data_IF_477927503327
#
_entry.id   IF_477927503327
#
_cell.length_a   1.000
_cell.length_b   1.000
_cell.length_c   1.000
_cell.angle_alpha   90.00
_cell.angle_beta   90.00
_cell.angle_gamma   90.00
#
_symmetry.space_group_name_H-M   'P 1'
#
loop_
_entity.id
_entity.type
_entity.pdbx_description
1 polymer ?
#
# COMPACT_ATOMS: atom_id res chain seq x y z
N UNK A 1 5.75 -2.19 -20.43
CA UNK A 1 6.90 -1.58 -19.08
C UNK A 1 8.51 -1.62 -19.79
N UNK A 2 8.68 -2.57 -20.37
CA UNK A 2 10.01 -2.93 -21.40
C UNK A 2 10.48 -1.69 -21.69
N UNK A 3 9.60 -1.52 -22.41
CA UNK A 3 9.87 0.18 -23.38
C UNK A 3 10.23 1.29 -22.16
N UNK A 4 9.49 0.79 -21.41
CA UNK A 4 9.82 2.27 -20.23
C UNK A 4 10.82 2.19 -19.58
N UNK A 5 11.49 0.97 -19.09
CA UNK A 5 12.44 0.39 -18.81
C UNK A 5 13.67 1.18 -19.77
N UNK A 6 13.28 0.79 -21.15
CA UNK A 6 14.64 1.26 -22.10
C UNK A 6 15.16 2.72 -22.10
N UNK A 7 14.08 3.28 -21.87
CA UNK A 7 14.44 4.87 -21.80
C UNK A 7 14.20 5.71 -20.56
N UNK A 8 14.42 4.46 -18.94
CA UNK A 8 13.90 5.12 -17.55
C UNK A 8 15.13 5.94 -17.29
N UNK A 9 16.56 5.34 -17.99
CA UNK A 9 17.58 6.60 -17.18
C UNK A 9 17.67 7.82 -17.81
N UNK A 10 17.28 7.96 -19.21
CA UNK A 10 16.89 9.08 -20.25
C UNK A 10 15.72 9.86 -19.40
N UNK A 11 14.40 9.52 -18.91
CA UNK A 11 13.48 10.43 -18.47
C UNK A 11 13.79 10.87 -17.20
N UNK A 12 14.37 9.94 -16.10
CA UNK A 12 15.12 10.35 -14.84
C UNK A 12 16.41 11.85 -15.23
N UNK A 13 17.00 11.66 -15.57
CA UNK A 13 18.29 12.33 -16.48
C UNK A 13 17.93 13.53 -16.63
N UNK A 14 16.82 13.67 -17.71
CA UNK A 14 16.57 14.68 -18.59
C UNK A 14 15.02 15.35 -18.59
N UNK A 15 13.92 14.58 -17.67
CA UNK A 15 12.45 14.55 -17.49
C UNK A 15 12.52 15.79 -16.45
N UNK A 16 10.88 16.91 -16.62
CA UNK A 16 11.14 17.75 -15.36
C UNK A 16 10.60 16.80 -13.76
N UNK A 17 11.14 17.27 -12.53
CA UNK A 17 10.59 16.35 -11.29
C UNK A 17 9.15 16.11 -11.49
N UNK A 18 8.23 16.51 -11.65
CA UNK A 18 6.80 15.89 -12.18
C UNK A 18 6.62 15.02 -12.87
N UNK A 19 7.12 14.64 -14.02
CA UNK A 19 7.39 13.92 -14.71
C UNK A 19 7.85 12.41 -14.20
N UNK A 20 9.45 12.61 -13.57
CA UNK A 20 9.70 11.82 -12.50
C UNK A 20 9.32 11.30 -11.68
N UNK A 21 8.74 12.04 -10.74
CA UNK A 21 7.95 11.55 -9.79
C UNK A 21 6.35 11.02 -9.96
N UNK A 22 5.77 11.34 -10.95
CA UNK A 22 4.68 10.69 -11.56
C UNK A 22 4.83 9.14 -12.11
N UNK A 23 5.87 9.00 -12.58
CA UNK A 23 6.79 7.90 -13.24
C UNK A 23 6.96 7.05 -11.99
N UNK A 24 7.67 7.09 -10.87
CA UNK A 24 7.93 6.62 -9.46
C UNK A 24 6.75 6.08 -8.74
N UNK A 25 5.48 7.11 -9.10
CA UNK A 25 4.37 6.33 -8.64
C UNK A 25 3.91 5.40 -9.23
N UNK A 26 3.71 5.36 -10.62
CA UNK A 26 3.15 4.35 -11.66
C UNK A 26 3.53 3.36 -11.50
N UNK A 27 4.87 3.33 -11.60
CA UNK A 27 5.52 1.93 -11.00
C UNK A 27 4.85 0.88 -9.54
N UNK A 28 4.75 1.93 -8.64
CA UNK A 28 4.05 1.73 -7.37
C UNK A 28 2.99 0.98 -7.55
N UNK A 29 1.83 1.49 -7.88
CA UNK A 29 0.49 1.26 -8.05
C UNK A 29 0.12 0.33 -8.99
N UNK A 30 1.34 0.03 -10.14
CA UNK A 30 1.43 -1.23 -11.03
C UNK A 30 2.25 -2.48 -9.83
N UNK A 31 3.41 -2.03 -8.69
CA UNK A 31 3.62 -3.10 -7.96
C UNK A 31 4.86 -3.72 -8.87
N UNK A 32 5.34 -2.69 -9.55
CA UNK A 32 6.71 -2.84 -10.30
C UNK A 32 7.80 -2.27 -10.17
N UNK A 33 9.02 -2.96 -10.01
CA UNK A 33 10.17 -2.37 -9.68
C UNK A 33 11.20 -2.59 -10.61
N UNK A 34 11.73 -1.64 -10.83
CA UNK A 34 12.79 -1.40 -11.84
C UNK A 34 14.07 -0.85 -11.42
N UNK A 35 14.92 -1.69 -11.87
CA UNK A 35 16.59 -1.26 -10.79
C UNK A 35 16.89 -0.42 -11.60
N UNK A 36 16.66 0.24 -12.78
CA UNK A 36 17.55 1.03 -13.83
C UNK A 36 16.88 2.43 -13.61
N UNK A 37 15.13 2.35 -13.57
CA UNK A 37 14.96 3.51 -13.02
C UNK A 37 14.93 4.11 -11.55
N UNK A 38 15.17 3.26 -10.62
CA UNK A 38 15.23 3.45 -9.32
C UNK A 38 16.39 3.84 -8.87
N UNK A 39 17.61 2.87 -9.41
CA UNK A 39 18.60 3.09 -9.28
C UNK A 39 19.40 4.56 -9.59
N UNK A 40 18.76 5.22 -11.38
CA UNK A 40 18.81 6.04 -11.62
C UNK A 40 18.51 7.44 -10.53
N UNK A 41 16.95 7.57 -10.10
CA UNK A 41 16.41 8.37 -9.57
C UNK A 41 17.15 8.74 -8.13
N UNK A 42 17.84 7.38 -7.51
CA UNK A 42 18.44 7.71 -6.17
C UNK A 42 19.72 8.68 -6.68
N UNK A 43 20.62 8.27 -7.66
CA UNK A 43 21.88 9.68 -8.22
C UNK A 43 21.48 10.52 -8.07
N UNK A 44 19.93 11.48 -8.35
CA UNK A 44 20.08 12.92 -8.55
C UNK A 44 19.29 12.79 -7.65
N UNK A 45 18.68 12.32 -6.51
CA UNK A 45 17.75 12.52 -5.79
C UNK A 45 17.91 13.81 -4.75
N UNK A 46 18.99 14.57 -4.58
CA UNK A 46 18.92 15.66 -3.77
C UNK A 46 18.76 16.74 -4.65
N UNK A 47 18.82 16.63 -6.26
CA UNK A 47 18.06 17.91 -6.73
C UNK A 47 16.58 17.52 -7.23
N UNK A 48 15.96 16.43 -7.28
CA UNK A 48 14.63 15.89 -7.53
C UNK A 48 14.06 16.48 -6.03
N UNK A 49 14.46 15.96 -4.80
CA UNK A 49 14.25 16.92 -3.72
C UNK A 49 14.04 18.34 -3.95
N UNK A 50 14.88 19.25 -4.20
CA UNK A 50 15.03 20.18 -3.95
C UNK A 50 13.79 21.42 -5.33
N UNK A 51 13.83 20.25 -6.35
CA UNK A 51 13.02 20.99 -7.37
C UNK A 51 11.81 21.03 -7.49
N UNK A 52 11.61 19.74 -6.39
CA UNK A 52 10.29 18.94 -6.75
C UNK A 52 9.04 19.89 -5.73
N UNK A 53 7.53 19.85 -6.12
CA UNK A 53 6.86 20.48 -5.02
C UNK A 53 6.60 19.58 -4.55
N UNK A 54 5.28 19.60 -3.04
CA UNK A 54 5.10 18.68 -2.51
C UNK A 54 4.38 17.52 -2.60
N UNK A 55 3.52 17.37 -3.60
CA UNK A 55 2.80 16.30 -4.42
C UNK A 55 4.09 15.43 -4.68
N UNK A 56 4.92 15.96 -5.93
CA UNK A 56 6.11 15.56 -6.27
C UNK A 56 6.98 14.46 -5.33
N UNK A 57 7.34 15.28 -4.41
CA UNK A 57 7.96 14.36 -2.54
C UNK A 57 7.02 13.43 -2.18
N UNK A 58 5.99 13.82 -2.19
CA UNK A 58 5.16 12.61 -1.69
C UNK A 58 4.40 11.29 -2.12
N UNK A 59 4.86 11.37 -4.11
CA UNK A 59 4.62 10.29 -4.79
C UNK A 59 5.77 9.64 -4.42
N UNK A 60 7.30 10.22 -4.36
CA UNK A 60 8.30 9.68 -4.51
C UNK A 60 8.07 8.13 -3.17
N UNK A 61 7.91 9.15 -2.09
CA UNK A 61 8.25 8.58 -0.44
C UNK A 61 6.74 7.36 -1.03
N UNK A 62 5.54 7.69 -1.80
CA UNK A 62 4.72 6.67 -1.42
C UNK A 62 5.64 5.42 -2.29
N UNK A 63 5.84 5.78 -3.72
CA UNK A 63 6.76 4.73 -4.33
C UNK A 63 7.38 4.27 -3.50
N UNK A 64 8.63 4.74 -2.99
CA UNK A 64 9.58 3.85 -2.46
C UNK A 64 8.66 2.59 -0.97
N UNK A 65 7.72 3.60 -0.25
CA UNK A 65 7.00 2.71 0.39
C UNK A 65 6.38 1.54 0.02
N UNK A 66 5.89 1.69 -1.07
CA UNK A 66 4.52 0.74 -1.64
C UNK A 66 5.50 -0.03 -2.63
N UNK A 67 6.64 -0.16 -2.81
CA UNK A 67 7.75 -0.70 -3.41
C UNK A 67 8.37 -1.74 -2.32
N UNK A 68 8.52 -1.28 -1.08
CA UNK A 68 9.38 -2.08 -0.07
C UNK A 68 10.59 -1.22 -0.09
N UNK A 69 11.10 -0.24 -0.48
CA UNK A 69 12.20 0.14 -0.98
C UNK A 69 12.91 1.22 0.86
N UNK A 70 11.73 0.77 1.80
CA UNK A 70 12.73 1.32 2.93
C UNK A 70 13.62 0.96 3.99
N UNK A 71 14.24 -0.35 3.39
CA UNK A 71 15.62 -0.94 3.62
C UNK A 71 16.50 -1.12 3.28
N UNK A 72 17.88 -1.72 3.27
CA UNK A 72 18.32 -1.81 2.39
C UNK A 72 19.60 -0.91 1.80
N UNK A 73 19.59 -1.05 0.53
CA UNK A 73 20.28 -0.09 -0.48
C UNK A 73 19.81 0.86 -0.35
N UNK A 74 18.45 0.57 -0.50
CA UNK A 74 17.63 2.15 -0.45
C UNK A 74 17.17 3.20 0.58
N UNK A 75 17.61 2.74 2.04
CA UNK A 75 17.44 3.26 3.16
C UNK A 75 17.16 4.87 3.52
N UNK A 76 19.18 4.94 2.68
CA UNK A 76 18.86 6.24 3.12
C UNK A 76 18.32 7.49 2.37
N UNK A 77 18.05 6.83 0.66
CA UNK A 77 17.27 7.67 -0.06
C UNK A 77 16.25 8.23 0.37
N UNK A 78 15.60 6.81 0.80
CA UNK A 78 14.00 7.06 1.67
C UNK A 78 14.16 7.66 3.00
N UNK A 79 15.13 7.82 3.73
CA UNK A 79 15.36 8.96 4.63
C UNK A 79 15.23 10.50 4.58
N UNK A 80 16.08 10.33 3.35
CA UNK A 80 16.09 12.14 2.64
C UNK A 80 14.52 12.61 2.15
N UNK A 81 14.53 11.46 1.51
CA UNK A 81 13.09 12.03 1.27
C UNK A 81 11.95 11.78 2.10
N UNK A 82 11.80 10.87 3.68
CA UNK A 82 10.97 11.43 4.34
C UNK A 82 11.19 12.63 5.21
N UNK A 83 12.50 12.81 5.40
CA UNK A 83 12.51 13.98 6.59
C UNK A 83 12.06 15.45 5.31
N UNK A 84 11.93 15.65 4.35
CA UNK A 84 10.95 16.70 3.92
C UNK A 84 9.41 16.28 4.17
N UNK A 85 8.99 15.45 3.41
CA UNK A 85 7.87 14.91 4.05
C UNK A 85 6.71 15.16 4.96
N UNK A 86 7.78 14.53 6.58
CA UNK A 86 6.96 14.48 7.45
C UNK A 86 6.62 16.21 8.08
N UNK A 87 7.57 17.28 7.33
CA UNK A 87 7.45 18.64 7.26
C UNK A 87 6.24 19.22 6.64
N UNK A 88 5.42 18.57 5.90
CA UNK A 88 4.50 18.89 4.82
C UNK A 88 3.31 19.58 5.94
N UNK A 89 2.72 20.98 5.58
CA UNK A 89 1.70 21.19 6.23
C UNK A 89 -0.23 20.13 5.91
N UNK A 90 -0.34 19.23 6.24
CA UNK A 90 -1.29 18.33 5.70
C UNK A 90 -2.56 18.96 5.69
N UNK A 91 -2.99 20.26 5.96
CA UNK A 91 -4.28 21.35 5.59
C UNK A 91 -3.96 21.77 4.53
N UNK A 92 -3.05 21.80 3.86
CA UNK A 92 -2.50 22.29 2.28
C UNK A 92 -2.42 21.21 1.41
N UNK A 93 -2.65 20.20 1.98
CA UNK A 93 -2.42 18.85 0.94
C UNK A 93 -3.64 18.59 0.72
N UNK A 94 -3.92 18.12 -0.33
CA UNK A 94 -4.81 17.18 -1.24
C UNK A 94 -5.32 15.63 -0.19
N UNK A 95 -6.41 15.64 0.17
CA UNK A 95 -6.53 14.55 0.74
C UNK A 95 -5.66 12.97 0.54
N UNK A 96 -5.82 12.74 -0.54
CA UNK A 96 -5.15 11.95 -1.52
C UNK A 96 -4.05 11.29 -0.94
N UNK A 97 -2.93 12.66 -0.99
CA UNK A 97 -1.33 12.89 -0.62
C UNK A 97 -1.73 12.53 0.96
N UNK A 98 -2.55 13.12 1.56
CA UNK A 98 -2.48 12.92 3.09
C UNK A 98 -2.48 11.49 3.59
N UNK A 99 -3.57 11.22 3.07
CA UNK A 99 -4.01 9.16 3.19
C UNK A 99 -2.58 8.43 3.19
N UNK A 100 -1.95 8.91 1.44
CA UNK A 100 -0.86 8.09 1.04
C UNK A 100 0.77 8.18 2.36
N UNK A 101 0.93 9.95 2.98
CA UNK A 101 1.74 9.61 3.91
C UNK A 101 1.62 9.34 5.10
N UNK A 102 0.21 9.25 5.54
CA UNK A 102 0.12 8.26 6.65
C UNK A 102 0.50 6.44 6.82
N UNK A 103 -0.01 6.30 5.44
CA UNK A 103 0.16 4.93 5.06
C UNK A 103 1.51 4.70 5.02
N UNK A 104 2.02 5.38 4.63
CA UNK A 104 3.87 5.56 4.25
C UNK A 104 4.73 5.67 5.83
N UNK A 105 4.13 6.17 7.15
CA UNK A 105 4.08 6.55 8.41
C UNK A 105 3.66 5.07 9.05
N UNK A 106 2.85 4.33 8.61
CA UNK A 106 2.60 3.04 9.16
C UNK A 106 3.47 1.68 8.76
N UNK A 107 4.29 1.85 7.65
CA UNK A 107 4.76 1.00 6.87
C UNK A 107 6.55 1.55 7.77
N UNK A 108 6.71 2.86 8.17
CA UNK A 108 8.26 3.01 8.74
C UNK A 108 8.18 2.25 9.92
N UNK A 109 6.72 2.74 10.89
CA UNK A 109 6.57 1.74 12.27
C UNK A 109 6.99 0.12 12.06
N UNK A 110 5.95 0.06 10.99
CA UNK A 110 5.83 -1.86 10.50
C UNK A 110 7.33 -2.51 10.41
N UNK A 111 8.33 -1.27 9.93
CA UNK A 111 9.65 -1.90 9.55
C UNK A 111 10.44 -1.87 10.58
N UNK A 112 9.95 -0.85 11.61
CA UNK A 112 10.78 -1.09 13.00
C UNK A 112 11.53 0.32 12.69
N UNK A 113 11.45 1.12 12.19
CA UNK A 113 12.24 2.79 11.47
C UNK A 113 11.74 3.39 12.66
N UNK A 114 12.21 3.29 14.06
CA UNK A 114 11.94 4.23 15.26
C UNK A 114 12.49 5.84 14.79
N UNK A 115 13.64 5.01 14.18
CA UNK A 115 14.79 6.72 14.02
C UNK A 115 13.65 7.67 13.24
N UNK A 116 13.27 7.46 12.68
CA UNK A 116 12.20 8.13 11.20
C UNK A 116 10.83 8.72 12.31
N UNK A 117 10.49 10.12 12.47
CA UNK A 117 9.42 10.68 12.91
C UNK A 117 8.51 10.42 12.18
N UNK A 118 7.11 9.73 12.49
CA UNK A 118 5.90 9.71 12.00
C UNK A 118 4.99 10.80 11.35
N UNK A 119 4.37 10.95 10.79
CA UNK A 119 3.70 11.99 9.63
C UNK A 119 2.72 12.63 10.65
N UNK A 120 2.55 14.12 11.01
CA UNK A 120 2.06 14.65 11.76
C UNK A 120 0.65 14.42 11.37
N UNK A 121 -0.92 13.98 12.27
CA UNK A 121 -2.05 14.05 12.04
C UNK A 121 -2.40 15.31 12.77
N UNK A 122 -3.12 16.41 11.83
CA UNK A 122 -3.50 17.31 12.48
C UNK A 122 -4.67 17.00 13.11
N UNK A 123 -4.98 17.92 14.04
CA UNK A 123 -5.70 17.51 15.10
C UNK A 123 -7.15 16.82 15.06
N UNK A 124 -7.96 18.10 13.94
CA UNK A 124 -9.20 17.41 13.37
C UNK A 124 -9.20 16.51 12.39
N UNK A 125 -8.10 16.16 12.22
CA UNK A 125 -7.98 14.95 10.96
C UNK A 125 -9.01 13.82 10.81
N UNK A 126 -8.90 13.47 12.12
CA UNK A 126 -10.02 12.16 12.59
C UNK A 126 -11.71 12.70 12.24
N UNK A 127 -11.69 14.01 12.00
CA UNK A 127 -13.04 14.27 11.13
C UNK A 127 -12.90 14.81 9.66
N UNK A 128 -12.11 14.75 9.07
CA UNK A 128 -11.21 15.15 7.83
C UNK A 128 -11.47 13.49 7.25
N UNK A 129 -10.60 12.84 7.72
CA UNK A 129 -11.23 11.17 6.96
C UNK A 129 -12.75 10.70 7.88
N UNK A 130 -13.93 11.35 7.14
CA UNK A 130 -15.37 10.96 6.72
C UNK A 130 -14.80 9.25 6.73
N UNK A 131 -15.56 8.99 8.29
CA UNK A 131 -15.54 7.56 8.55
C UNK A 131 -16.53 7.10 7.15
N UNK A 132 -16.00 6.53 6.12
CA UNK A 132 -16.74 5.74 5.31
C UNK A 132 -16.83 4.43 6.02
N UNK A 133 -17.80 4.33 6.82
CA UNK A 133 -18.05 3.15 7.42
C UNK A 133 -17.91 1.78 6.83
N UNK A 134 -16.87 1.27 7.72
CA UNK A 134 -16.11 0.17 7.01
C UNK A 134 -17.62 -0.88 6.37
N UNK A 135 -17.41 -1.09 5.02
CA UNK A 135 -18.78 -1.94 4.60
C UNK A 135 -18.02 -2.63 3.82
N UNK A 136 -18.03 -3.83 4.99
CA UNK A 136 -17.77 -5.03 4.83
C UNK A 136 -18.85 -5.53 3.50
N UNK A 137 -18.13 -5.73 1.95
CA UNK A 137 -18.77 -6.36 1.10
C UNK A 137 -19.48 -7.93 1.38
N UNK A 138 -20.36 -7.83 0.25
CA UNK A 138 -21.05 -9.44 0.33
C UNK A 138 -19.88 -10.19 0.50
N UNK A 139 -18.99 -10.17 -0.41
CA UNK A 139 -17.74 -11.05 -0.33
C UNK A 139 -17.26 -11.40 0.44
N UNK A 140 -17.15 -10.76 1.63
CA UNK A 140 -16.08 -11.26 2.32
C UNK A 140 -16.98 -11.33 3.35
N UNK A 141 -18.36 -10.87 3.57
CA UNK A 141 -19.21 -11.99 4.47
C UNK A 141 -19.56 -13.06 4.16
N UNK A 142 -19.50 -13.36 3.27
CA UNK A 142 -19.69 -14.84 2.47
C UNK A 142 -18.37 -15.76 2.53
N UNK A 143 -17.32 -15.18 2.32
CA UNK A 143 -15.83 -15.80 2.97
C UNK A 143 -16.19 -16.54 4.96
N UNK A 144 -16.77 -15.39 5.65
CA UNK A 144 -16.73 -15.26 6.96
C UNK A 144 -17.36 -16.37 7.25
N UNK A 145 -18.50 -16.51 6.45
CA UNK A 145 -19.78 -17.49 6.78
C UNK A 145 -18.86 -19.37 6.82
N UNK A 146 -18.30 -19.05 5.30
CA UNK A 146 -17.72 -20.45 5.04
C UNK A 146 -16.80 -20.67 6.20
N UNK A 147 -15.75 -19.47 6.78
CA UNK A 147 -14.98 -20.18 7.81
C UNK A 147 -15.64 -20.43 8.61
N UNK A 148 -16.38 -19.92 9.29
CA UNK A 148 -17.00 -20.21 10.64
C UNK A 148 -17.78 -21.60 10.15
N UNK A 149 -18.59 -21.83 9.50
CA UNK A 149 -18.96 -23.40 9.42
C UNK A 149 -17.47 -24.28 9.24
N UNK A 150 -16.47 -24.20 8.60
CA UNK A 150 -15.21 -24.83 9.57
C UNK A 150 -14.70 -25.19 10.51
N UNK A 151 -15.60 -24.48 11.63
CA UNK A 151 -14.97 -24.00 12.52
C UNK A 151 -14.06 -22.87 13.18
N UNK A 152 -13.34 -22.37 11.89
CA UNK A 152 -12.69 -21.50 12.12
C UNK A 152 -12.68 -19.77 12.80
N UNK A 153 -12.88 -19.25 14.00
CA UNK A 153 -13.40 -18.82 14.69
C UNK A 153 -12.58 -17.53 14.15
N UNK A 154 -13.16 -16.46 13.86
CA UNK A 154 -12.42 -15.11 13.33
C UNK A 154 -13.01 -13.73 13.11
N UNK A 155 -12.51 -12.63 13.93
CA UNK A 155 -12.94 -11.32 13.94
C UNK A 155 -12.92 -10.77 12.62
N UNK A 156 -13.81 -10.00 12.35
CA UNK A 156 -13.57 -8.71 10.69
C UNK A 156 -13.35 -7.78 10.70
N UNK A 157 -12.91 -6.96 9.84
CA UNK A 157 -12.11 -5.58 9.51
C UNK A 157 -11.40 -4.98 10.83
N UNK A 158 -10.40 -5.89 10.79
CA UNK A 158 -9.89 -5.93 12.59
C UNK A 158 -8.51 -5.17 11.89
N UNK A 159 -8.22 -4.14 12.61
CA UNK A 159 -6.53 -3.38 12.59
C UNK A 159 -5.80 -4.67 12.38
N UNK A 160 -4.54 -3.87 11.77
CA UNK A 160 -3.69 -4.69 11.66
C UNK A 160 -2.62 -4.52 12.67
N UNK A 161 -2.46 -3.30 13.83
CA UNK A 161 -1.88 -3.35 14.87
C UNK A 161 -2.69 -3.88 16.39
N UNK A 162 -1.87 -4.84 16.72
CA UNK A 162 -2.28 -5.36 18.03
C UNK A 162 -2.49 -4.60 18.92
N UNK A 163 -1.30 -3.95 19.31
CA UNK A 163 -1.04 -2.84 20.43
C UNK A 163 -2.00 -1.50 19.71
N UNK A 164 -2.06 -0.31 20.98
CA UNK A 164 -2.40 0.78 20.51
C UNK A 164 -1.53 1.72 19.60
N UNK A 165 -0.45 1.24 19.14
CA UNK A 165 0.55 2.46 18.41
C UNK A 165 0.02 2.33 16.63
N UNK A 166 -0.89 2.40 16.73
CA UNK A 166 -1.39 2.56 15.11
C UNK A 166 -1.24 4.35 15.14
N UNK A 167 -0.59 4.54 13.67
CA UNK A 167 -0.44 6.18 13.77
C UNK A 167 -1.73 6.21 12.88
N UNK A 168 -2.52 5.22 11.81
CA UNK A 168 -3.91 5.31 11.33
C UNK A 168 -4.43 5.69 12.11
N UNK A 169 -5.58 6.49 11.51
CA UNK A 169 -7.18 6.82 11.50
C UNK A 169 -7.53 5.61 11.80
N UNK A 170 -8.36 5.41 12.54
CA UNK A 170 -9.64 4.36 12.21
C UNK A 170 -9.56 3.79 10.97
N UNK A 171 -10.10 2.60 10.44
CA UNK A 171 -10.94 2.11 9.23
C UNK A 171 -10.24 2.74 7.80
N UNK A 172 -8.60 3.20 8.16
CA UNK A 172 -7.64 3.92 7.00
C UNK A 172 -7.38 2.35 6.23
N UNK A 173 -7.00 1.30 7.34
CA UNK A 173 -6.42 -0.02 6.85
C UNK A 173 -7.26 -1.37 8.16
N UNK A 174 -7.59 -2.18 7.72
CA UNK A 174 -8.12 -3.23 8.37
C UNK A 174 -7.71 -4.37 7.28
N UNK A 175 -7.90 -5.74 8.21
CA UNK A 175 -7.56 -6.84 7.95
C UNK A 175 -8.82 -7.48 7.62
N UNK A 176 -9.27 -7.95 6.41
CA UNK A 176 -10.65 -8.44 6.08
C UNK A 176 -11.52 -9.57 7.10
N UNK A 177 -10.23 -10.37 7.48
CA UNK A 177 -11.27 -11.36 8.48
C UNK A 177 -9.45 -12.08 8.99
N UNK A 178 -9.28 -11.69 10.69
CA UNK A 178 -8.22 -11.97 11.32
C UNK A 178 -8.35 -12.79 12.54
N UNK A 179 -7.56 -13.86 13.04
CA UNK A 179 -7.60 -14.64 14.01
C UNK A 179 -6.26 -14.07 14.79
N UNK A 180 -6.26 -13.19 15.84
CA UNK A 180 -5.33 -12.24 16.35
C UNK A 180 -4.37 -13.52 16.87
N UNK A 181 -5.15 -14.80 17.67
CA UNK A 181 -4.21 -15.51 18.76
C UNK A 181 -3.57 -15.97 17.66
N UNK A 182 -3.75 -16.63 16.46
CA UNK A 182 -2.98 -17.24 15.42
C UNK A 182 -1.94 -16.37 14.93
N UNK A 183 -2.19 -15.22 14.47
CA UNK A 183 -1.80 -14.29 14.11
C UNK A 183 -1.93 -14.24 12.23
N UNK A 184 -3.18 -15.07 12.27
CA UNK A 184 -3.55 -14.98 10.69
C UNK A 184 -4.43 -13.81 10.20
N UNK A 185 -4.13 -13.41 9.19
CA UNK A 185 -4.98 -12.40 8.27
C UNK A 185 -5.58 -12.87 7.03
N UNK A 186 -6.65 -12.70 6.74
CA UNK A 186 -7.65 -13.86 5.52
C UNK A 186 -7.72 -12.50 4.75
N UNK A 187 -7.44 -12.17 3.36
CA UNK A 187 -7.59 -11.09 2.83
C UNK A 187 -8.72 -11.27 1.38
N UNK A 188 -9.92 -11.05 1.44
CA UNK A 188 -10.57 -11.16 0.16
C UNK A 188 -10.26 -9.92 -1.30
N UNK A 189 -9.51 -10.77 -2.15
CA UNK A 189 -8.92 -9.69 -3.34
C UNK A 189 -9.76 -9.08 -4.14
N UNK A 190 -10.68 -8.73 -4.13
CA UNK A 190 -11.69 -7.61 -5.35
C UNK A 190 -11.14 -7.80 -6.95
N UNK A 191 -11.63 -7.55 -7.76
CA UNK A 191 -11.31 -7.16 -9.37
C UNK A 191 -10.42 -6.01 -9.03
N UNK A 192 -10.37 -4.82 -8.22
CA UNK A 192 -9.90 -3.60 -7.98
C UNK A 192 -8.30 -3.91 -7.62
N UNK A 193 -8.06 -5.10 -6.87
CA UNK A 193 -6.67 -5.16 -6.20
C UNK A 193 -5.63 -6.09 -7.24
N UNK A 194 -6.29 -6.14 -8.58
CA UNK A 194 -5.45 -6.29 -9.60
C UNK A 194 -5.36 -5.23 -10.63
N UNK A 195 -4.35 -5.61 -12.02
CA UNK A 195 -3.73 -4.65 -12.71
C UNK A 195 -5.09 -4.64 -13.64
N UNK A 196 -5.47 -4.14 -14.25
CA UNK A 196 -6.20 -3.81 -15.60
C UNK A 196 -5.40 -3.31 -16.71
N UNK A 197 -5.82 -4.11 -18.05
CA UNK A 197 -5.57 -3.69 -19.56
C UNK A 197 -5.55 -2.41 -20.17
N UNK A 198 -4.98 -1.60 -20.32
CA UNK A 198 -5.15 -0.28 -20.90
C UNK A 198 -6.67 -0.16 -21.96
N UNK A 199 -7.38 0.33 -21.98
CA UNK A 199 -8.30 0.37 -23.21
C UNK A 199 -9.53 -0.30 -23.34
N UNK A 200 -9.69 -1.52 -22.57
CA UNK A 200 -10.16 -2.67 -22.22
C UNK A 200 -11.09 -2.80 -21.11
N UNK A 201 -10.06 -2.40 -19.75
CA UNK A 201 -10.48 -2.35 -18.47
C UNK A 201 -10.56 -3.49 -17.98
N UNK A 202 -10.17 -4.58 -18.97
CA UNK A 202 -10.40 -5.87 -18.34
C UNK A 202 -8.86 -6.11 -17.39
N UNK A 203 -9.79 -6.73 -15.94
CA UNK A 203 -8.94 -7.41 -15.07
C UNK A 203 -7.63 -8.31 -15.79
N UNK A 204 -6.07 -8.17 -15.66
CA UNK A 204 -5.49 -8.97 -15.68
C UNK A 204 -5.11 -9.36 -14.36
N UNK A 205 -4.90 -10.91 -13.89
CA UNK A 205 -4.69 -12.04 -13.06
C UNK A 205 -3.64 -11.27 -12.27
N UNK A 206 -2.81 -9.90 -12.55
CA UNK A 206 -1.26 -9.77 -12.01
C UNK A 206 -2.18 -8.43 -10.28
N UNK A 207 -1.44 -8.86 -9.81
CA UNK A 207 -1.76 -8.07 -8.34
C UNK A 207 -1.02 -6.66 -8.69
N UNK A 208 -2.03 -5.63 -8.08
CA UNK A 208 -1.53 -4.45 -8.11
C UNK A 208 -0.68 -4.03 -7.08
N UNK A 209 0.25 -3.08 -6.79
CA UNK A 209 1.05 -2.35 -6.07
C UNK A 209 0.36 -2.11 -4.50
N UNK A 210 -0.23 -1.28 -4.23
CA UNK A 210 -1.22 -1.83 -3.07
C UNK A 210 -1.32 -2.44 -2.36
N UNK A 211 -1.57 -3.85 -2.98
CA UNK A 211 -2.15 -5.11 -2.50
C UNK A 211 -0.81 -5.68 -2.13
N UNK A 212 0.17 -5.86 -2.98
CA UNK A 212 1.50 -6.25 -2.63
C UNK A 212 1.82 -5.44 -1.54
N UNK A 213 1.86 -4.35 -1.27
CA UNK A 213 2.59 -3.60 -0.04
C UNK A 213 1.61 -3.63 1.24
N UNK A 214 0.22 -3.54 0.90
CA UNK A 214 -0.44 -4.06 2.42
C UNK A 214 0.17 -5.76 2.86
N UNK A 215 0.18 -6.57 2.03
CA UNK A 215 0.96 -7.87 2.13
C UNK A 215 1.75 -7.75 3.15
N UNK A 216 2.78 -7.74 2.36
CA UNK A 216 4.29 -7.04 2.82
C UNK A 216 4.31 -6.53 4.37
N UNK A 217 2.83 -5.21 4.46
CA UNK A 217 2.70 -4.50 5.77
C UNK A 217 2.68 -5.98 6.51
N UNK A 218 1.06 -6.75 6.62
CA UNK A 218 1.04 -6.98 7.67
C UNK A 218 2.01 -8.54 7.62
N UNK A 219 2.75 -8.87 7.01
CA UNK A 219 3.72 -9.58 7.46
C UNK A 219 4.68 -9.23 8.14
N UNK A 220 5.04 -7.89 7.67
CA UNK A 220 6.17 -7.22 8.78
C UNK A 220 5.84 -6.78 10.49
N UNK A 221 4.00 -6.41 10.42
CA UNK A 221 3.63 -6.77 11.75
C UNK A 221 3.38 -8.55 12.40
N UNK A 222 3.72 -9.20 11.45
CA UNK A 222 4.03 -10.49 12.10
C UNK A 222 2.73 -11.91 11.86
N UNK A 223 2.49 -11.33 10.91
CA UNK A 223 0.73 -11.45 10.20
C UNK A 223 1.25 -12.64 9.55
N UNK A 224 0.40 -13.76 9.61
CA UNK A 224 0.39 -14.94 8.15
C UNK A 224 -0.25 -14.51 7.67
N UNK A 225 -0.55 -14.20 6.09
CA UNK A 225 -1.44 -13.52 5.09
C UNK A 225 -1.52 -14.94 4.35
N UNK A 226 -3.32 -15.07 4.33
CA UNK A 226 -4.02 -15.51 2.99
C UNK A 226 -4.86 -14.34 1.92
N UNK A 227 -4.48 -14.52 0.82
CA UNK A 227 -5.02 -13.85 -0.31
C UNK A 227 -6.08 -14.70 -0.47
N UNK A 228 -7.28 -14.49 -0.89
CA UNK A 228 -8.38 -15.27 -1.35
C UNK A 228 -8.54 -14.51 -2.51
N UNK A 229 -7.81 -15.19 -3.99
CA UNK A 229 -8.37 -14.06 -5.10
C UNK A 229 -9.71 -14.34 -5.64
N UNK A 230 -10.67 -13.15 -6.06
CA UNK A 230 -12.20 -12.96 -6.50
C UNK A 230 -12.16 -13.99 -7.43
N UNK A 231 -11.47 -14.04 -8.08
CA UNK A 231 -11.53 -15.00 -9.54
C UNK A 231 -11.69 -16.78 -9.52
N UNK A 232 -10.95 -17.04 -8.12
CA UNK A 232 -10.76 -18.19 -7.78
C UNK A 232 -12.00 -18.57 -6.78
N UNK A 233 -12.69 -17.48 -5.86
CA UNK A 233 -14.25 -17.59 -5.23
C UNK A 233 -14.91 -17.44 -6.12
N UNK A 234 -15.10 -17.25 -6.88
CA UNK A 234 -16.08 -16.95 -8.28
C UNK A 234 -16.36 -18.11 -9.15
N UNK A 235 -15.30 -19.11 -9.54
CA UNK A 235 -15.22 -20.22 -9.62
C UNK A 235 -15.57 -21.13 -8.99
N UNK A 236 -15.80 -21.28 -7.62
CA UNK A 236 -16.38 -22.17 -6.78
C UNK A 236 -17.69 -22.31 -7.05
N UNK A 237 -18.28 -23.40 -7.79
CA UNK A 237 -19.35 -23.44 -7.92
C UNK A 237 -20.51 -23.92 -6.83
N UNK A 238 -20.00 -23.80 -5.75
CA UNK A 238 -21.03 -24.56 -4.66
C UNK A 238 -20.07 -24.42 -3.15
N UNK A 239 -20.73 -24.22 -2.30
CA UNK A 239 -20.32 -24.09 -1.16
C UNK A 239 -18.82 -25.38 -0.25
N UNK A 240 -19.13 -26.04 -0.93
CA UNK A 240 -18.03 -27.32 -0.74
C UNK A 240 -16.91 -26.98 -1.52
N UNK A 241 -16.77 -26.65 -2.62
CA UNK A 241 -16.01 -26.40 -3.51
C UNK A 241 -15.27 -25.02 -2.84
N UNK A 242 -15.79 -23.99 -2.46
CA UNK A 242 -15.71 -22.75 -2.06
C UNK A 242 -14.89 -22.94 -0.24
N UNK A 243 -14.59 -24.18 0.54
CA UNK A 243 -14.41 -25.05 1.23
C UNK A 243 -13.13 -25.42 0.74
N UNK A 244 -12.98 -25.83 -0.09
CA UNK A 244 -11.59 -26.56 -0.77
C UNK A 244 -10.23 -25.15 -0.96
N UNK A 245 -11.01 -23.84 -0.84
CA UNK A 245 -10.38 -22.85 -1.51
C UNK A 245 -9.51 -22.35 0.18
N UNK A 246 -9.99 -22.75 1.26
CA UNK A 246 -9.99 -22.00 2.55
C UNK A 246 -9.20 -23.24 3.45
#
# INVERSE_FOLDING_TARGET
>A
FEEMEKHSSWLVQNGDTQHVANTAWAFAKLGCYSEDFFGCLVKILPKLIEASNQQGIGNLCYAFATLGLLAGKHEKAFSQLWSKAVNFDSQKLPNEQVSQLLLVSSFIVAYGKEELPTYPLPPNAMGKFKEKAVTVSKSQKEVSHVLKDLGYNHDMEVSPFLNNESVLPPDMLCIDMACKKQMLAIEFDGPSHFSHEVGTGKVVNVENGPTKAKRRFLEQLGWKVINIPFYDWARAKNRDGKKLLL
#
